data_IF_982360818020
#
_entry.id   IF_982360818020
#
_cell.length_a   1.000
_cell.length_b   1.000
_cell.length_c   1.000
_cell.angle_alpha   90.00
_cell.angle_beta   90.00
_cell.angle_gamma   90.00
#
_symmetry.space_group_name_H-M   'P 1'
#
loop_
_entity.id
_entity.type
_entity.pdbx_description
1 polymer ?
#
# COMPACT_ATOMS: atom_id res chain seq x y z
N UNK A 1 62.12 4.42 1.47
CA UNK A 1 61.06 5.05 2.03
C UNK A 1 61.08 6.22 1.20
N UNK A 2 59.73 7.02 0.89
CA UNK A 2 60.14 8.26 -0.22
C UNK A 2 58.60 9.06 0.99
N UNK A 3 58.50 10.35 0.77
CA UNK A 3 57.61 11.02 0.97
C UNK A 3 57.82 12.37 -0.10
N UNK A 4 56.61 12.10 -0.81
CA UNK A 4 55.74 12.91 -1.62
C UNK A 4 54.75 14.14 -0.89
N UNK A 5 55.31 15.79 -1.15
CA UNK A 5 53.76 16.61 -0.63
C UNK A 5 53.93 17.47 -2.20
N UNK A 6 52.58 17.76 -2.00
CA UNK A 6 52.55 18.48 -3.28
C UNK A 6 50.98 18.67 -3.85
N UNK A 7 50.62 19.39 -4.85
CA UNK A 7 49.44 20.57 -5.24
C UNK A 7 49.48 19.94 -6.64
N UNK A 8 48.06 19.63 -6.77
CA UNK A 8 48.32 19.43 -8.41
C UNK A 8 46.95 19.72 -8.58
N UNK A 9 47.09 20.40 -10.02
CA UNK A 9 45.58 21.11 -10.37
C UNK A 9 45.40 20.21 -11.77
N UNK A 10 43.96 19.65 -11.30
CA UNK A 10 43.43 18.60 -12.01
C UNK A 10 43.25 18.99 -13.31
N UNK A 11 42.84 20.08 -13.78
CA UNK A 11 43.20 20.79 -15.19
C UNK A 11 44.32 20.78 -15.85
N UNK A 12 45.56 20.65 -15.26
CA UNK A 12 46.66 20.61 -15.98
C UNK A 12 47.01 18.63 -16.13
N UNK A 13 46.33 17.76 -15.43
CA UNK A 13 46.46 16.24 -15.79
C UNK A 13 45.89 16.15 -17.16
N UNK A 14 45.07 16.74 -17.76
CA UNK A 14 44.40 16.50 -18.88
C UNK A 14 45.44 16.98 -20.04
N UNK A 15 46.43 17.35 -19.77
CA UNK A 15 47.08 18.13 -20.88
C UNK A 15 48.83 17.32 -20.53
N UNK A 16 48.81 16.58 -19.38
CA UNK A 16 49.81 16.11 -18.98
C UNK A 16 49.88 15.18 -19.23
N UNK A 17 48.80 13.86 -19.34
CA UNK A 17 48.37 12.73 -19.60
C UNK A 17 47.17 12.40 -20.57
N UNK A 18 46.77 12.07 -22.14
CA UNK A 18 45.82 12.66 -22.80
C UNK A 18 44.93 11.34 -22.40
N UNK A 19 44.10 11.70 -21.08
CA UNK A 19 42.90 11.03 -20.69
C UNK A 19 41.42 11.71 -21.80
N UNK A 20 40.85 11.03 -22.57
CA UNK A 20 39.84 11.23 -23.06
C UNK A 20 39.02 11.87 -22.39
N UNK A 21 38.38 12.70 -21.83
CA UNK A 21 37.21 13.20 -21.09
C UNK A 21 36.20 13.74 -21.96
N UNK A 22 35.55 14.13 -21.99
CA UNK A 22 34.35 14.54 -22.42
C UNK A 22 34.61 16.31 -22.19
N UNK A 23 34.75 16.31 -21.09
CA UNK A 23 35.26 17.82 -20.25
C UNK A 23 36.40 17.67 -19.52
N UNK A 24 37.06 18.91 -19.50
CA UNK A 24 38.38 18.64 -18.01
C UNK A 24 37.80 18.90 -17.13
N UNK A 25 38.99 18.01 -16.27
CA UNK A 25 38.26 18.00 -14.68
C UNK A 25 39.11 18.97 -14.51
N UNK A 26 38.15 19.31 -13.26
CA UNK A 26 38.80 20.68 -12.40
C UNK A 26 39.13 20.75 -10.85
N UNK A 27 39.20 21.17 -9.97
CA UNK A 27 39.84 21.13 -8.86
C UNK A 27 41.28 20.94 -8.64
N UNK A 28 41.90 21.54 -7.27
CA UNK A 28 43.05 21.26 -6.78
C UNK A 28 42.95 19.85 -4.99
N UNK A 29 43.70 19.39 -6.15
CA UNK A 29 44.07 18.08 -5.35
C UNK A 29 45.33 18.69 -4.32
N UNK A 30 45.27 18.26 -3.07
CA UNK A 30 46.79 18.60 -1.83
C UNK A 30 46.66 17.09 -1.78
N UNK A 31 48.41 16.46 -1.23
CA UNK A 31 48.87 15.33 -0.97
C UNK A 31 49.81 15.48 -0.16
N UNK A 32 49.83 14.93 1.17
CA UNK A 32 51.47 14.53 1.81
C UNK A 32 51.14 12.88 2.22
N UNK A 33 52.09 12.13 1.21
CA UNK A 33 51.97 11.29 1.11
C UNK A 33 53.37 10.14 1.63
N UNK A 34 53.52 9.24 2.75
CA UNK A 34 54.74 8.75 2.94
C UNK A 34 54.26 6.97 2.53
N UNK A 35 55.48 7.15 1.52
CA UNK A 35 55.05 5.25 1.37
C UNK A 35 56.48 4.78 1.25
N UNK A 36 56.58 3.35 1.87
CA UNK A 36 57.69 2.31 1.79
C UNK A 36 57.86 1.09 0.93
N UNK A 37 58.51 0.85 0.43
CA UNK A 37 58.36 -0.14 -0.26
C UNK A 37 60.00 -0.73 -1.02
N UNK A 38 60.18 -1.67 -1.36
CA UNK A 38 61.59 -2.55 -2.11
C UNK A 38 61.09 -2.56 -3.69
N UNK A 39 62.09 -2.37 -4.38
CA UNK A 39 62.58 -2.60 -5.34
C UNK A 39 61.81 -3.68 -6.12
N UNK A 40 62.10 -4.37 -5.59
CA UNK A 40 61.78 -6.32 -6.08
C UNK A 40 60.28 -6.31 -5.87
N UNK A 41 59.50 -5.67 -4.96
CA UNK A 41 58.00 -5.64 -4.76
C UNK A 41 57.62 -4.80 -6.52
N UNK A 42 57.81 -3.77 -6.51
CA UNK A 42 57.73 -2.99 -7.93
C UNK A 42 57.93 -3.59 -9.26
N UNK A 43 59.38 -4.23 -9.45
CA UNK A 43 59.67 -4.63 -10.30
C UNK A 43 59.32 -6.32 -10.78
N UNK A 44 58.22 -6.94 -9.58
CA UNK A 44 57.45 -7.96 -9.80
C UNK A 44 56.01 -7.81 -9.62
N UNK A 45 55.67 -6.33 -9.47
CA UNK A 45 54.27 -5.81 -9.43
C UNK A 45 53.19 -6.32 -8.24
N UNK A 46 54.06 -6.59 -7.19
CA UNK A 46 53.47 -6.84 -5.71
C UNK A 46 52.98 -5.60 -5.05
N UNK A 47 52.16 -4.94 -6.00
CA UNK A 47 52.09 -3.91 -5.20
C UNK A 47 51.22 -3.62 -3.93
N UNK A 48 50.84 -4.98 -3.50
CA UNK A 48 50.37 -4.84 -2.01
C UNK A 48 51.29 -5.00 -0.84
N UNK A 49 52.95 -4.99 -1.24
CA UNK A 49 53.53 -5.51 -0.35
C UNK A 49 53.83 -3.67 -0.39
N UNK A 50 53.89 -2.43 -0.73
CA UNK A 50 53.52 -1.39 -0.91
C UNK A 50 53.15 -0.55 0.38
N UNK A 51 53.53 -0.25 1.29
CA UNK A 51 53.03 0.76 2.47
C UNK A 51 52.99 2.18 2.10
N UNK A 52 51.61 2.25 1.80
CA UNK A 52 51.50 3.93 1.57
C UNK A 52 50.51 4.21 2.69
N UNK A 53 51.01 5.60 3.25
CA UNK A 53 49.95 6.43 4.83
C UNK A 53 50.03 7.87 4.07
N UNK A 54 49.19 8.79 4.78
CA UNK A 54 49.30 10.00 4.28
C UNK A 54 47.57 10.63 4.27
N UNK A 55 47.86 11.82 4.30
CA UNK A 55 46.44 12.64 4.18
C UNK A 55 46.15 13.36 2.07
N UNK A 56 45.63 13.38 2.36
CA UNK A 56 45.02 14.18 0.81
C UNK A 56 43.24 15.02 0.95
N UNK A 57 43.63 16.01 0.35
CA UNK A 57 42.33 17.14 0.43
C UNK A 57 42.12 17.46 -1.15
N UNK A 58 40.81 17.03 -1.68
CA UNK A 58 40.32 17.66 -2.69
C UNK A 58 38.90 19.00 -2.79
N UNK A 59 39.84 19.98 -3.40
CA UNK A 59 38.44 21.39 -3.50
C UNK A 59 38.43 21.77 -5.16
N UNK A 60 36.72 21.71 -5.32
CA UNK A 60 36.53 22.62 -6.35
C UNK A 60 36.58 21.65 -7.70
N UNK A 61 36.23 20.49 -7.26
CA UNK A 61 36.44 19.32 -8.39
C UNK A 61 34.68 19.47 -8.85
N UNK A 62 34.69 19.49 -10.23
CA UNK A 62 33.50 19.17 -10.88
C UNK A 62 33.59 18.20 -12.06
N UNK A 63 32.94 16.98 -12.50
CA UNK A 63 33.12 16.03 -13.11
C UNK A 63 31.38 15.92 -13.84
N UNK A 64 31.42 15.81 -15.43
CA UNK A 64 30.62 15.87 -15.71
C UNK A 64 30.63 14.51 -16.81
N UNK A 65 30.15 13.63 -16.82
CA UNK A 65 30.25 12.37 -17.86
C UNK A 65 28.74 12.51 -18.31
N UNK A 66 28.96 11.01 -19.30
CA UNK A 66 27.65 10.55 -19.98
C UNK A 66 26.57 9.69 -18.73
N UNK A 67 27.72 9.51 -18.18
CA UNK A 67 26.80 8.66 -16.86
C UNK A 67 25.76 8.89 -15.92
N UNK A 68 25.91 10.45 -15.94
CA UNK A 68 25.47 11.69 -14.87
C UNK A 68 24.49 12.13 -15.45
N UNK A 69 23.23 12.08 -15.12
CA UNK A 69 22.24 13.19 -15.11
C UNK A 69 22.54 14.58 -14.87
N UNK A 70 23.35 14.97 -14.11
CA UNK A 70 23.73 16.18 -13.80
C UNK A 70 25.22 16.30 -12.94
N UNK A 71 26.20 17.31 -13.52
CA UNK A 71 27.17 17.86 -13.04
C UNK A 71 27.70 16.96 -11.54
N UNK A 72 28.31 16.21 -11.42
CA UNK A 72 28.79 16.12 -10.04
C UNK A 72 30.15 16.64 -9.07
N UNK A 73 29.90 17.74 -8.35
CA UNK A 73 30.24 18.74 -8.09
C UNK A 73 31.30 18.76 -6.23
N UNK A 74 32.52 18.42 -6.47
CA UNK A 74 33.02 17.95 -5.01
C UNK A 74 33.56 19.69 -4.25
N UNK A 75 32.60 20.16 -3.15
CA UNK A 75 33.03 21.44 -2.74
C UNK A 75 34.58 21.01 -1.90
N UNK A 76 34.72 20.16 -1.02
CA UNK A 76 35.46 19.47 -0.09
C UNK A 76 35.50 18.12 -0.28
N UNK A 77 36.99 17.23 -0.49
CA UNK A 77 36.71 16.13 0.63
C UNK A 77 38.19 16.43 1.06
N UNK A 78 38.10 15.22 2.49
CA UNK A 78 39.44 15.40 2.94
C UNK A 78 39.49 13.50 3.77
N UNK A 79 40.67 13.00 3.08
CA UNK A 79 40.81 11.89 3.46
C UNK A 79 42.31 11.74 4.25
N UNK A 80 42.39 10.04 4.98
CA UNK A 80 43.67 10.11 5.65
C UNK A 80 43.23 8.59 5.78
N UNK A 81 44.54 7.99 5.22
CA UNK A 81 44.92 6.51 4.58
C UNK A 81 45.72 5.72 5.27
N UNK A 82 46.03 4.70 5.64
CA UNK A 82 46.98 3.74 5.60
C UNK A 82 46.82 2.38 4.93
N UNK A 83 47.97 1.14 5.15
CA UNK A 83 47.68 0.27 4.25
C UNK A 83 46.75 -0.98 4.40
N UNK A 84 45.70 -0.32 5.75
CA UNK A 84 44.20 -1.41 5.99
C UNK A 84 43.28 -0.45 5.82
N UNK A 85 43.30 1.34 6.10
CA UNK A 85 42.05 1.89 5.94
C UNK A 85 42.18 3.01 5.52
N UNK A 86 40.95 3.64 4.77
CA UNK A 86 41.33 4.91 4.64
C UNK A 86 40.12 5.47 5.16
N UNK A 87 40.07 6.35 5.61
CA UNK A 87 39.28 7.31 6.71
C UNK A 87 38.88 8.80 5.67
N UNK A 88 37.80 9.02 5.80
CA UNK A 88 36.92 10.03 4.85
C UNK A 88 36.62 11.11 5.89
N UNK A 89 37.22 11.76 6.42
CA UNK A 89 36.90 12.90 7.19
C UNK A 89 36.29 13.46 7.09
N UNK A 90 36.02 14.17 5.52
CA UNK A 90 34.76 15.06 5.27
C UNK A 90 34.90 15.04 3.94
N UNK A 91 33.77 15.25 3.32
CA UNK A 91 33.08 15.21 2.35
C UNK A 91 31.38 15.85 1.85
N UNK A 92 31.78 16.96 1.32
CA UNK A 92 31.03 17.86 0.77
C UNK A 92 30.69 17.99 -0.26
N UNK A 93 29.83 17.49 -0.65
CA UNK A 93 29.30 17.49 -2.76
C UNK A 93 27.90 18.31 -3.00
N UNK A 94 27.88 17.96 -4.26
CA UNK A 94 26.48 18.67 -4.79
C UNK A 94 26.22 18.07 -6.13
N UNK A 95 24.83 17.26 -6.77
CA UNK A 95 24.75 17.02 -7.84
C UNK A 95 23.25 17.28 -8.09
N UNK A 96 22.83 18.44 -8.89
CA UNK A 96 21.49 19.08 -9.56
C UNK A 96 21.38 19.90 -8.35
N UNK A 97 20.19 19.68 -7.54
CA UNK A 97 19.49 20.26 -6.30
C UNK A 97 20.09 19.00 -5.15
N UNK A 98 20.52 18.43 -5.37
CA UNK A 98 20.84 17.42 -3.70
C UNK A 98 22.73 18.05 -3.38
N UNK A 99 22.82 18.10 -2.15
CA UNK A 99 23.50 17.86 -1.31
C UNK A 99 24.29 16.58 -0.29
N UNK A 100 25.19 16.54 -0.30
CA UNK A 100 25.79 15.43 0.43
C UNK A 100 26.64 15.85 1.16
N UNK A 101 26.30 15.45 2.61
CA UNK A 101 28.11 15.63 3.16
C UNK A 101 28.17 13.81 3.84
N UNK A 102 29.03 13.19 3.57
CA UNK A 102 29.67 11.86 4.17
C UNK A 102 31.18 11.98 4.91
N UNK A 103 30.87 11.23 5.83
CA UNK A 103 32.08 10.93 6.43
C UNK A 103 32.13 9.43 7.04
N UNK A 104 33.04 8.73 6.95
CA UNK A 104 33.25 6.94 7.39
C UNK A 104 34.28 6.73 7.09
N UNK A 105 34.81 5.69 7.28
CA UNK A 105 35.67 4.29 6.62
C UNK A 105 35.98 3.58 5.75
N UNK A 106 36.57 3.15 4.89
CA UNK A 106 36.84 2.18 3.97
C UNK A 106 37.65 1.49 4.79
N UNK A 107 37.45 0.25 4.44
CA UNK A 107 38.32 -0.94 4.80
C UNK A 107 38.66 -1.84 4.38
N UNK A 108 39.81 -2.62 4.16
CA UNK A 108 40.66 -3.88 3.12
C UNK A 108 40.37 -2.70 1.35
N UNK A 109 40.89 -1.57 1.28
CA UNK A 109 41.35 -1.29 -0.22
C UNK A 109 42.06 -1.96 -0.38
N UNK A 110 43.75 -2.28 -0.40
CA UNK A 110 44.82 -3.34 -1.14
C UNK A 110 43.71 -4.60 -0.77
N UNK A 111 43.13 -5.54 -0.03
CA UNK A 111 43.13 -6.83 -0.14
C UNK A 111 41.87 -6.76 -1.51
N UNK A 112 40.84 -5.64 -1.74
CA UNK A 112 40.14 -5.34 -2.93
C UNK A 112 40.52 -5.11 -4.18
N UNK A 113 41.84 -4.06 -4.12
CA UNK A 113 42.70 -3.54 -5.38
C UNK A 113 43.09 -4.51 -5.83
N UNK A 114 44.07 -5.49 -5.16
CA UNK A 114 44.77 -6.15 -5.61
C UNK A 114 44.77 -7.74 -5.35
N UNK A 115 43.73 -7.99 -4.90
CA UNK A 115 43.59 -9.63 -4.19
C UNK A 115 41.89 -9.78 -4.52
N UNK A 116 41.09 -8.98 -5.14
CA UNK A 116 39.81 -9.07 -5.66
C UNK A 116 38.61 -9.73 -3.94
N UNK A 117 39.00 -9.05 -3.31
CA UNK A 117 38.66 -9.46 -1.94
C UNK A 117 37.57 -7.90 -1.78
N UNK A 118 36.16 -8.27 -0.92
CA UNK A 118 35.15 -7.77 -0.60
C UNK A 118 35.97 -6.55 0.54
N UNK A 119 35.06 -5.50 -0.94
CA UNK A 119 35.76 -3.99 0.23
C UNK A 119 34.62 -3.67 0.92
N UNK A 120 35.38 -3.12 2.15
CA UNK A 120 34.11 -3.03 3.23
C UNK A 120 34.09 -1.59 3.77
N UNK A 121 32.60 -0.93 3.92
CA UNK A 121 33.12 0.59 4.45
C UNK A 121 31.77 0.58 5.57
N UNK A 122 31.88 1.57 6.94
CA UNK A 122 31.00 2.68 7.21
C UNK A 122 30.98 4.00 7.59
N UNK A 123 29.67 4.63 6.98
CA UNK A 123 29.51 5.82 6.31
C UNK A 123 28.46 6.52 7.33
N UNK A 124 28.68 7.44 7.70
CA UNK A 124 27.75 8.52 8.04
C UNK A 124 27.00 9.46 6.66
N UNK A 125 25.76 9.68 6.43
CA UNK A 125 25.24 10.50 5.52
C UNK A 125 24.69 11.42 5.77
N UNK A 126 24.82 12.96 5.91
CA UNK A 126 23.87 13.82 5.86
C UNK A 126 23.29 14.49 4.83
N UNK A 127 22.14 14.68 4.36
CA UNK A 127 21.75 15.87 3.28
C UNK A 127 20.87 16.35 3.43
N UNK A 128 20.62 18.25 3.13
CA UNK A 128 19.74 19.07 3.42
C UNK A 128 18.32 18.15 2.92
N UNK A 129 18.49 18.04 0.98
CA UNK A 129 17.85 17.67 0.30
C UNK A 129 18.39 16.73 -0.65
N UNK A 130 17.62 15.61 -0.73
CA UNK A 130 18.24 14.59 -1.92
C UNK A 130 17.42 14.59 -2.76
N UNK A 131 17.50 14.47 -4.11
CA UNK A 131 17.10 14.10 -5.40
C UNK A 131 17.11 13.11 -6.08
N UNK A 132 16.44 11.98 -5.82
CA UNK A 132 16.75 10.69 -6.67
C UNK A 132 17.41 10.92 -7.67
N UNK A 133 16.72 11.13 -8.46
CA UNK A 133 16.74 11.31 -9.99
C UNK A 133 17.96 12.56 -10.44
N UNK A 134 18.45 12.61 -9.45
CA UNK A 134 19.81 13.72 -9.96
C UNK A 134 20.62 12.57 -10.22
N UNK A 135 20.76 11.67 -9.19
CA UNK A 135 21.82 10.50 -9.11
C UNK A 135 21.47 9.43 -10.20
N UNK A 136 20.64 9.25 -10.65
CA UNK A 136 20.10 8.67 -11.89
C UNK A 136 20.89 9.03 -13.52
N UNK A 137 21.09 7.73 -14.03
CA UNK A 137 21.59 8.02 -15.48
C UNK A 137 20.46 8.57 -16.27
N UNK A 138 20.96 9.66 -17.38
CA UNK A 138 20.17 10.19 -18.47
C UNK A 138 19.19 9.29 -19.21
N UNK A 139 18.42 9.05 -18.97
CA UNK A 139 17.64 8.25 -20.19
C UNK A 139 17.28 8.51 -21.45
N UNK A 140 18.46 8.53 -22.04
CA UNK A 140 18.73 8.66 -23.56
C UNK A 140 17.45 8.07 -24.46
N UNK A 141 16.56 8.75 -24.45
CA UNK A 141 15.65 8.61 -25.67
C UNK A 141 16.57 8.93 -27.20
N UNK A 142 17.36 8.17 -27.22
CA UNK A 142 17.36 8.08 -29.15
C UNK A 142 16.56 7.12 -29.78
N UNK A 143 15.54 7.93 -30.25
CA UNK A 143 14.44 7.14 -31.27
C UNK A 143 15.75 6.72 -32.75
N UNK A 144 16.45 5.70 -32.47
CA UNK A 144 16.40 4.80 -33.88
C UNK A 144 16.70 3.65 -33.69
N UNK A 145 15.83 2.51 -34.89
CA UNK A 145 15.60 1.34 -34.24
C UNK A 145 16.26 0.21 -33.99
N UNK A 146 16.96 0.15 -32.98
CA UNK A 146 18.19 -0.96 -32.55
C UNK A 146 18.16 -1.38 -31.07
N UNK A 147 17.62 -2.44 -30.64
CA UNK A 147 17.39 -3.23 -29.44
C UNK A 147 17.74 -2.14 -28.41
N UNK A 148 16.98 -1.77 -27.83
CA UNK A 148 17.11 -1.29 -26.04
C UNK A 148 17.63 -2.13 -25.30
N UNK A 149 18.36 -3.08 -24.90
CA UNK A 149 19.56 -3.54 -23.43
C UNK A 149 19.70 -2.58 -22.99
N UNK A 150 18.54 -2.23 -21.96
CA UNK A 150 19.05 -1.42 -20.54
C UNK A 150 19.59 -2.14 -19.84
N UNK A 151 20.89 -2.37 -19.87
CA UNK A 151 21.13 -2.52 -18.49
C UNK A 151 20.71 -2.64 -17.11
N UNK A 152 20.05 -3.97 -16.68
CA UNK A 152 19.57 -3.90 -15.33
C UNK A 152 20.07 -3.10 -14.34
N UNK A 153 19.91 -2.50 -13.45
CA UNK A 153 20.96 -1.75 -11.92
C UNK A 153 21.43 -3.57 -11.49
N UNK A 154 22.82 -3.05 -11.03
CA UNK A 154 23.17 -4.44 -10.13
C UNK A 154 23.91 -3.78 -9.16
N UNK A 155 23.22 -4.33 -8.26
CA UNK A 155 24.31 -4.02 -6.91
C UNK A 155 25.46 -4.31 -6.70
N UNK A 156 26.55 -4.24 -6.82
CA UNK A 156 27.83 -4.30 -6.79
C UNK A 156 28.36 -5.72 -5.63
N UNK A 157 28.79 -7.04 -6.21
CA UNK A 157 28.86 -8.26 -5.55
C UNK A 157 30.34 -7.95 -4.34
N UNK A 158 30.95 -6.72 -4.80
CA UNK A 158 31.95 -6.65 -3.88
C UNK A 158 31.97 -5.56 -2.87
N UNK A 159 31.00 -4.75 -2.55
CA UNK A 159 30.37 -4.25 -0.93
C UNK A 159 30.35 -4.80 0.06
N UNK A 160 30.46 -4.58 0.78
CA UNK A 160 30.08 -4.43 2.10
C UNK A 160 29.90 -3.47 2.83
N UNK A 161 29.35 -2.67 3.07
CA UNK A 161 29.12 -1.19 3.32
C UNK A 161 27.94 -1.05 4.27
N UNK A 162 27.76 -0.20 5.39
CA UNK A 162 26.82 -0.19 6.12
C UNK A 162 26.83 1.46 6.32
N UNK A 163 25.27 2.19 6.18
CA UNK A 163 25.52 3.72 5.48
C UNK A 163 24.56 3.89 6.72
N UNK A 164 24.57 4.83 7.80
CA UNK A 164 23.87 5.45 8.32
C UNK A 164 23.10 6.81 7.77
N UNK A 165 22.21 7.10 7.37
CA UNK A 165 21.56 8.01 6.87
C UNK A 165 20.59 9.12 7.41
N UNK A 166 20.66 10.09 7.24
CA UNK A 166 19.78 11.63 7.40
C UNK A 166 19.64 12.58 6.40
N UNK A 167 18.31 12.77 5.86
CA UNK A 167 18.23 13.66 5.04
C UNK A 167 16.89 14.38 5.49
N UNK A 168 16.96 15.93 5.30
CA UNK A 168 15.80 16.73 5.52
C UNK A 168 14.98 16.41 4.98
N UNK A 169 15.29 16.66 3.78
CA UNK A 169 13.97 16.38 2.71
C UNK A 169 14.26 15.47 1.30
N UNK A 170 13.92 14.15 0.98
CA UNK A 170 14.17 13.13 0.17
C UNK A 170 13.44 13.52 -1.29
N UNK A 171 13.69 13.71 -2.35
CA UNK A 171 12.44 13.55 -3.42
C UNK A 171 12.51 12.65 -4.23
N UNK A 172 11.49 11.84 -4.16
CA UNK A 172 11.63 10.92 -5.26
C UNK A 172 10.18 10.75 -5.58
N UNK A 173 10.33 10.71 -7.09
CA UNK A 173 9.61 10.67 -8.02
C UNK A 173 8.36 12.28 -7.95
N UNK A 174 7.46 12.11 -7.59
CA UNK A 174 6.51 13.31 -7.12
C UNK A 174 6.38 13.53 -5.05
N UNK A 175 7.13 12.60 -4.82
CA UNK A 175 6.85 12.33 -3.47
C UNK A 175 8.21 13.39 -2.87
N UNK A 176 7.63 13.99 -1.51
CA UNK A 176 8.44 14.50 -0.73
C UNK A 176 8.53 14.03 0.50
N UNK A 177 9.56 13.28 0.73
CA UNK A 177 9.66 12.39 2.38
C UNK A 177 10.56 13.52 2.86
N UNK A 178 9.79 13.71 4.02
CA UNK A 178 10.72 14.72 5.12
C UNK A 178 10.99 13.61 6.28
N UNK A 179 12.09 14.74 7.09
CA UNK A 179 13.07 14.18 8.25
C UNK A 179 13.08 12.00 8.29
N UNK A 180 13.60 11.99 6.78
CA UNK A 180 14.23 10.99 6.55
C UNK A 180 15.54 10.37 6.99
N UNK A 181 15.38 9.37 8.37
CA UNK A 181 16.50 8.68 8.90
C UNK A 181 16.34 7.18 8.64
N UNK A 182 17.96 6.76 9.10
CA UNK A 182 17.66 5.34 8.80
C UNK A 182 19.16 4.61 8.63
N UNK A 183 19.29 3.24 8.75
CA UNK A 183 20.73 2.86 8.18
C UNK A 183 20.30 1.55 7.13
N UNK A 184 21.50 1.79 6.28
CA UNK A 184 21.69 0.72 4.82
C UNK A 184 22.64 -0.20 5.27
N UNK A 185 22.34 -1.26 4.72
CA UNK A 185 23.78 -2.27 4.88
C UNK A 185 23.28 -2.82 3.34
N UNK A 186 24.96 -2.29 2.17
CA UNK A 186 24.88 -3.12 1.01
C UNK A 186 25.80 -4.16 0.97
N UNK A 187 24.85 -5.56 0.52
CA UNK A 187 26.25 -7.00 0.98
C UNK A 187 25.59 -7.64 0.17
N UNK A 188 26.27 -8.52 -0.26
CA UNK A 188 26.02 -9.82 -1.56
C UNK A 188 24.67 -9.46 -2.63
N UNK A 189 25.28 -8.49 -3.31
CA UNK A 189 24.07 -8.22 -4.50
C UNK A 189 22.78 -7.61 -3.89
N UNK A 190 22.71 -7.37 -2.77
CA UNK A 190 21.88 -6.47 -2.16
C UNK A 190 21.83 -5.37 -1.48
N UNK A 191 20.51 -4.38 -0.83
CA UNK A 191 20.71 -3.70 -0.29
C UNK A 191 19.51 -3.63 0.88
N UNK A 192 20.31 -3.73 2.17
CA UNK A 192 18.89 -3.75 3.02
C UNK A 192 18.57 -2.80 4.48
N UNK A 193 17.50 -2.21 4.11
CA UNK A 193 16.61 -1.22 4.57
C UNK A 193 16.43 -1.27 6.38
N UNK A 194 17.18 -0.89 7.51
CA UNK A 194 16.91 -1.04 8.64
C UNK A 194 16.28 0.47 9.33
N UNK A 195 15.17 0.07 10.09
CA UNK A 195 14.44 1.44 10.42
C UNK A 195 14.53 2.69 9.62
N UNK A 196 14.48 2.63 8.61
CA UNK A 196 14.21 4.13 7.81
C UNK A 196 12.58 4.41 8.37
N UNK A 197 12.92 5.74 8.39
CA UNK A 197 11.62 6.49 8.83
C UNK A 197 11.66 7.79 8.33
N UNK A 198 10.34 8.24 7.97
CA UNK A 198 10.13 9.34 7.16
C UNK A 198 8.71 9.76 7.55
N UNK A 199 8.51 11.48 7.44
CA UNK A 199 7.20 12.26 7.37
C UNK A 199 6.82 11.98 5.67
N UNK A 200 5.79 11.38 5.80
CA UNK A 200 4.98 11.86 4.22
C UNK A 200 3.40 12.00 4.65
N UNK A 201 2.44 12.39 3.71
CA UNK A 201 0.97 12.43 3.16
C UNK A 201 0.53 12.77 5.27
N UNK A 202 1.08 14.25 5.73
CA UNK A 202 0.66 14.38 6.72
C UNK A 202 0.74 13.21 7.95
N UNK A 203 1.61 12.40 7.91
CA UNK A 203 1.75 10.65 8.63
C UNK A 203 3.36 10.39 9.18
N UNK A 204 3.49 9.34 9.59
CA UNK A 204 4.82 9.07 9.69
C UNK A 204 4.93 7.67 9.02
N UNK A 205 6.16 7.15 8.14
CA UNK A 205 6.36 5.86 7.81
C UNK A 205 7.55 5.31 8.63
N UNK A 206 7.54 4.29 9.23
CA UNK A 206 8.27 3.35 9.11
C UNK A 206 8.81 2.46 8.24
N UNK A 207 10.26 1.87 7.29
CA UNK A 207 10.39 1.07 6.69
C UNK A 207 11.56 0.13 6.90
N UNK A 208 11.15 -1.03 6.58
CA UNK A 208 12.27 -2.34 7.03
C UNK A 208 12.21 -3.31 5.69
N UNK A 209 13.10 -3.62 5.01
CA UNK A 209 13.03 -4.56 3.78
C UNK A 209 14.73 -4.55 2.84
N UNK A 210 14.41 -5.45 2.18
CA UNK A 210 15.64 -6.05 1.25
C UNK A 210 15.13 -5.58 -0.15
N UNK A 211 15.93 -5.53 -0.93
CA UNK A 211 16.28 -5.23 -2.44
C UNK A 211 17.18 -5.86 -2.86
N UNK A 212 17.64 -7.00 -3.30
CA UNK A 212 18.51 -7.87 -4.20
C UNK A 212 18.42 -7.91 -5.82
N UNK A 213 19.53 -8.02 -6.25
CA UNK A 213 19.75 -7.75 -7.65
C UNK A 213 20.70 -9.17 -8.18
N UNK A 214 20.73 -10.23 -7.09
CA UNK A 214 21.89 -11.18 -7.07
C UNK A 214 20.66 -12.33 -8.17
N UNK A 215 19.57 -12.40 -8.18
CA UNK A 215 19.19 -12.93 -9.44
C UNK A 215 19.03 -12.56 -10.81
N UNK A 216 18.53 -13.31 -11.76
CA UNK A 216 18.12 -12.70 -13.28
C UNK A 216 16.91 -11.43 -13.25
N UNK A 217 16.24 -11.63 -12.20
CA UNK A 217 14.88 -10.56 -11.46
C UNK A 217 15.48 -10.28 -10.74
N UNK A 218 15.57 -8.85 -10.44
CA UNK A 218 15.67 -8.08 -9.11
C UNK A 218 14.35 -8.68 -8.24
N UNK A 219 14.45 -8.59 -7.21
CA UNK A 219 13.21 -9.06 -6.11
C UNK A 219 13.79 -7.94 -4.93
N UNK A 220 12.59 -7.33 -4.47
CA UNK A 220 11.99 -6.97 -2.99
C UNK A 220 11.15 -7.61 -1.68
N UNK A 221 11.50 -6.95 -1.04
CA UNK A 221 10.66 -7.67 0.50
C UNK A 221 10.73 -6.64 1.46
N UNK A 222 9.41 -6.02 1.64
CA UNK A 222 9.31 -4.77 2.46
C UNK A 222 8.48 -5.09 3.69
N UNK A 223 8.62 -4.76 5.05
CA UNK A 223 7.68 -4.28 5.71
C UNK A 223 7.56 -2.33 6.18
N UNK A 224 6.02 -2.17 6.21
CA UNK A 224 5.98 -0.29 6.13
C UNK A 224 4.92 -0.58 7.36
N UNK A 225 5.58 0.22 8.26
CA UNK A 225 4.10 0.49 9.29
C UNK A 225 3.71 2.28 9.05
N UNK A 226 2.52 2.48 8.93
CA UNK A 226 2.05 3.84 8.59
C UNK A 226 1.20 4.39 9.72
N UNK A 227 1.50 5.24 10.38
CA UNK A 227 1.37 5.76 11.36
C UNK A 227 0.11 7.19 11.20
N UNK A 228 -0.93 7.59 11.10
CA UNK A 228 -1.85 8.35 10.90
C UNK A 228 -1.42 9.34 9.29
N UNK A 229 -1.45 8.36 8.41
CA UNK A 229 -1.05 8.62 7.15
C UNK A 229 -2.48 9.35 6.47
N UNK A 230 -2.43 10.29 5.86
CA UNK A 230 -3.64 10.97 5.10
C UNK A 230 -4.06 9.77 3.98
N UNK A 231 -5.33 9.43 3.75
CA UNK A 231 -5.54 8.49 3.08
C UNK A 231 -5.69 9.42 1.29
N UNK A 232 -6.36 10.44 1.51
CA UNK A 232 -6.95 11.09 -0.10
C UNK A 232 -5.48 11.55 -0.07
N UNK A 233 -4.52 12.30 0.88
CA UNK A 233 -3.23 12.41 -0.11
C UNK A 233 -2.73 11.48 -0.99
N UNK A 234 -2.24 10.66 0.16
CA UNK A 234 -1.66 9.19 -0.25
C UNK A 234 -2.46 8.33 -1.83
N UNK A 235 -3.50 8.21 -1.85
CA UNK A 235 -4.01 8.07 -3.10
C UNK A 235 -4.37 8.98 -4.01
N UNK A 236 -4.02 10.68 -4.01
CA UNK A 236 -3.69 11.47 -5.23
C UNK A 236 -2.46 10.74 -5.65
N UNK A 237 -1.61 10.75 -4.94
CA UNK A 237 -0.01 10.93 -5.34
C UNK A 237 0.75 9.24 -6.03
N UNK A 238 0.50 8.30 -5.33
CA UNK A 238 0.27 6.92 -5.35
C UNK A 238 -0.42 6.17 -6.00
N UNK A 239 -0.22 6.17 -7.49
CA UNK A 239 -0.95 5.62 -8.71
C UNK A 239 -1.10 3.83 -8.01
N UNK A 240 -0.13 3.17 -7.78
CA UNK A 240 -0.37 1.64 -7.01
C UNK A 240 -1.47 2.05 -6.19
N UNK A 241 -1.31 2.45 -5.66
CA UNK A 241 -2.64 2.28 -4.53
C UNK A 241 -4.10 2.70 -4.48
N UNK A 242 -4.60 3.47 -5.69
CA UNK A 242 -5.77 3.21 -6.56
C UNK A 242 -5.95 1.52 -7.32
N UNK A 243 -5.04 0.83 -7.60
CA UNK A 243 -5.40 -0.52 -7.79
C UNK A 243 -5.73 -1.43 -6.85
N UNK A 244 -4.67 -1.21 -5.98
CA UNK A 244 -4.67 -2.04 -4.71
C UNK A 244 -6.23 -2.01 -3.48
N UNK A 245 -6.51 -0.71 -3.27
CA UNK A 245 -7.94 -0.19 -2.74
C UNK A 245 -8.73 1.16 -3.32
N UNK A 246 -9.21 0.47 -4.79
CA UNK A 246 -9.87 1.76 -5.45
C UNK A 246 -10.82 2.57 -4.86
N UNK A 247 -11.47 1.87 -3.44
CA UNK A 247 -13.08 2.48 -3.08
C UNK A 247 -11.98 3.28 -1.42
N UNK A 248 -10.86 3.30 -1.11
CA UNK A 248 -10.07 4.02 -0.34
C UNK A 248 -9.74 5.24 -1.34
N UNK A 249 -9.86 5.85 -2.14
CA UNK A 249 -9.72 7.20 -2.88
C UNK A 249 -10.94 8.04 -2.41
N UNK A 250 -12.27 7.63 -2.06
CA UNK A 250 -13.14 8.45 -1.79
C UNK A 250 -13.12 8.14 -0.30
N UNK A 251 -12.59 8.03 0.59
CA UNK A 251 -12.36 8.22 2.26
C UNK A 251 -11.62 9.38 2.07
N UNK A 252 -11.91 10.31 3.04
CA UNK A 252 -11.25 11.44 3.42
C UNK A 252 -10.83 10.77 5.18
N UNK A 253 -9.58 10.60 5.42
CA UNK A 253 -8.93 10.13 7.16
C UNK A 253 -7.93 10.11 6.63
N UNK A 254 -7.85 9.07 8.41
CA UNK A 254 -6.39 8.90 8.39
C UNK A 254 -6.10 7.63 8.51
N UNK A 255 -5.38 6.47 8.10
CA UNK A 255 -5.00 5.45 8.22
C UNK A 255 -3.49 4.76 9.18
N UNK A 256 -3.28 4.33 9.86
CA UNK A 256 -2.97 3.19 10.71
C UNK A 256 -2.98 1.60 10.09
N UNK A 257 -1.64 1.40 9.49
CA UNK A 257 -1.58 0.00 8.75
C UNK A 257 -0.15 -0.49 8.71
N UNK A 258 -0.05 -1.66 9.00
CA UNK A 258 0.93 -3.03 8.58
C UNK A 258 0.94 -3.33 6.89
N UNK A 259 1.94 -3.45 6.71
CA UNK A 259 1.99 -3.80 4.93
C UNK A 259 3.23 -4.94 5.33
N UNK A 260 3.12 -5.97 4.57
CA UNK A 260 4.44 -6.51 3.94
C UNK A 260 4.24 -6.96 2.44
N UNK A 261 5.02 -6.84 2.03
CA UNK A 261 4.96 -7.18 0.55
C UNK A 261 6.34 -7.59 -0.10
N UNK A 262 6.14 -8.61 -0.90
CA UNK A 262 7.33 -8.58 -1.85
C UNK A 262 6.90 -9.08 -3.32
N UNK A 263 7.96 -8.81 -4.23
CA UNK A 263 7.65 -9.15 -5.53
C UNK A 263 8.78 -9.05 -6.57
N UNK A 264 8.80 -9.01 -7.46
CA UNK A 264 9.43 -8.94 -8.59
C UNK A 264 9.90 -7.59 -8.95
N UNK A 265 11.32 -6.82 -9.21
CA UNK A 265 11.72 -5.58 -9.70
C UNK A 265 11.52 -5.50 -11.38
N UNK A 266 11.13 -4.59 -12.18
CA UNK A 266 11.22 -4.36 -13.46
C UNK A 266 12.51 -3.57 -14.14
N UNK A 267 13.19 -3.67 -15.00
CA UNK A 267 14.47 -3.08 -15.44
C UNK A 267 15.28 -1.87 -14.50
N UNK A 268 13.81 -1.34 -14.33
CA UNK A 268 13.86 0.12 -13.91
C UNK A 268 13.58 0.50 -12.55
N UNK A 269 13.55 -0.79 -11.71
CA UNK A 269 13.80 -0.68 -10.18
C UNK A 269 12.48 -0.60 -9.68
N UNK A 270 11.10 -0.40 -10.66
CA UNK A 270 9.85 -0.36 -10.42
C UNK A 270 9.14 -1.42 -9.86
N UNK A 271 7.94 -1.71 -9.19
CA UNK A 271 7.78 -3.19 -8.51
C UNK A 271 6.73 -3.33 -9.81
N UNK A 272 6.85 -4.94 -10.09
CA UNK A 272 6.10 -5.48 -11.06
C UNK A 272 4.65 -6.31 -9.76
N UNK A 273 3.69 -5.34 -10.73
CA UNK A 273 2.53 -5.70 -9.91
C UNK A 273 1.85 -6.58 -9.99
N UNK A 274 1.99 -7.86 -10.78
CA UNK A 274 1.53 -8.89 -11.15
C UNK A 274 1.77 -9.99 -10.55
N UNK A 275 3.51 -9.61 -9.61
CA UNK A 275 4.20 -10.86 -8.55
C UNK A 275 3.40 -10.23 -7.46
N UNK A 276 3.42 -9.02 -6.97
CA UNK A 276 3.31 -8.56 -5.69
C UNK A 276 2.55 -9.72 -4.95
N UNK A 277 2.74 -9.88 -3.71
CA UNK A 277 2.20 -11.23 -2.84
C UNK A 277 2.53 -10.19 -1.43
N UNK A 278 1.33 -10.22 0.01
CA UNK A 278 1.67 -9.94 0.88
C UNK A 278 0.25 -9.48 1.63
N UNK A 279 0.42 -8.98 2.48
CA UNK A 279 -0.70 -9.15 3.72
C UNK A 279 -0.52 -7.02 3.82
N UNK A 280 -1.74 -6.85 4.03
CA UNK A 280 -1.88 -5.21 4.54
C UNK A 280 -2.67 -5.67 6.27
N UNK A 281 -2.82 -4.75 7.12
CA UNK A 281 -3.95 -4.79 8.43
C UNK A 281 -3.77 -3.27 8.63
N UNK A 282 -4.78 -2.98 8.56
CA UNK A 282 -5.40 -1.16 8.25
C UNK A 282 -6.65 -1.21 9.40
N UNK A 283 -6.46 0.42 9.53
CA UNK A 283 -7.19 0.70 10.58
C UNK A 283 -7.23 2.24 10.59
N UNK A 284 -8.78 2.25 9.85
CA UNK A 284 -9.31 3.77 9.24
C UNK A 284 -9.41 4.83 11.07
N UNK A 285 -9.22 5.60 10.67
CA UNK A 285 -9.17 6.73 11.66
C UNK A 285 -9.73 7.62 11.27
N UNK A 286 -10.90 8.49 12.19
CA UNK A 286 -11.45 10.10 11.55
C UNK A 286 -11.84 10.43 10.42
N UNK A 287 -12.45 8.88 9.67
CA UNK A 287 -13.46 8.93 8.44
C UNK A 287 -14.27 9.77 8.29
N UNK A 288 -14.21 10.56 6.64
CA UNK A 288 -15.46 10.53 6.22
C UNK A 288 -15.53 10.24 4.46
N UNK A 289 -17.00 10.15 4.49
CA UNK A 289 -16.90 9.26 3.05
C UNK A 289 -17.65 10.13 1.88
N UNK A 290 -16.89 10.91 0.19
CA UNK A 290 -17.50 11.39 -0.19
C UNK A 290 -17.68 10.41 -1.49
N UNK A 291 -19.38 9.90 -1.36
CA UNK A 291 -19.90 8.83 -1.84
C UNK A 291 -20.25 9.51 -3.50
N UNK A 292 -20.00 11.00 -3.46
CA UNK A 292 -20.39 11.36 -5.06
C UNK A 292 -19.19 11.09 -6.55
N UNK A 293 -18.36 10.28 -5.96
CA UNK A 293 -17.25 10.30 -7.01
C UNK A 293 -16.96 8.28 -6.88
N UNK A 294 -17.77 7.36 -6.30
CA UNK A 294 -18.16 6.07 -6.38
C UNK A 294 -19.00 5.87 -6.99
N UNK A 295 -18.74 5.33 -8.25
CA UNK A 295 -20.17 4.14 -8.91
C UNK A 295 -20.91 3.22 -7.83
N UNK A 296 -19.37 2.47 -7.33
CA UNK A 296 -19.60 2.03 -6.22
C UNK A 296 -20.80 1.68 -5.06
N UNK A 297 -20.55 3.16 -4.48
CA UNK A 297 -21.43 3.41 -3.45
C UNK A 297 -23.20 4.13 -4.21
N UNK A 298 -22.66 4.49 -4.84
CA UNK A 298 -23.96 5.06 -6.11
C UNK A 298 -24.61 3.60 -6.39
N UNK A 299 -24.14 2.58 -6.79
CA UNK A 299 -25.70 1.18 -6.96
C UNK A 299 -25.30 1.15 -6.08
N UNK A 300 -25.11 0.34 -4.68
CA UNK A 300 -25.01 0.29 -3.47
C UNK A 300 -26.87 1.35 -2.68
N UNK A 301 -26.64 2.08 -3.01
CA UNK A 301 -27.56 3.25 -2.17
C UNK A 301 -28.94 3.56 -2.79
N UNK A 302 -28.60 3.38 -4.65
CA UNK A 302 -29.55 3.39 -5.69
C UNK A 302 -30.70 1.82 -5.26
N UNK A 303 -29.98 0.82 -4.60
CA UNK A 303 -30.80 -0.55 -4.31
C UNK A 303 -31.20 -0.66 -3.29
N UNK A 304 -30.50 0.00 -2.41
CA UNK A 304 -30.59 -0.39 -0.74
C UNK A 304 -31.41 1.29 0.02
N UNK A 305 -32.23 1.98 -0.81
CA UNK A 305 -32.97 3.25 -0.26
C UNK A 305 -32.71 3.97 1.09
N UNK A 306 -32.67 3.03 2.12
CA UNK A 306 -32.46 3.23 3.37
C UNK A 306 -30.96 3.20 3.64
N UNK A 307 -30.01 2.90 2.82
CA UNK A 307 -28.50 2.86 3.23
C UNK A 307 -28.44 5.25 2.87
N UNK A 308 -27.66 6.18 3.52
CA UNK A 308 -27.62 6.98 3.54
C UNK A 308 -26.57 7.30 3.83
N UNK A 309 -25.44 7.53 2.41
CA UNK A 309 -24.34 7.27 2.94
C UNK A 309 -23.78 8.36 3.66
N UNK A 310 -24.09 9.31 3.49
CA UNK A 310 -23.32 10.78 4.23
C UNK A 310 -23.75 10.10 6.38
N UNK A 311 -24.02 9.38 6.35
CA UNK A 311 -24.07 9.20 7.63
C UNK A 311 -22.83 7.67 8.05
N UNK A 312 -22.61 7.69 7.03
CA UNK A 312 -21.72 6.19 7.14
C UNK A 312 -20.40 6.62 7.87
N UNK A 313 -20.48 5.62 9.24
CA UNK A 313 -19.18 6.03 9.51
C UNK A 313 -18.02 4.52 9.85
N UNK A 314 -17.21 5.15 9.02
CA UNK A 314 -16.27 4.23 8.84
C UNK A 314 -14.87 4.36 10.29
N UNK A 315 -15.22 5.03 11.25
CA UNK A 315 -14.08 5.10 12.09
C UNK A 315 -13.93 4.08 13.23
N UNK A 316 -12.16 3.50 13.15
CA UNK A 316 -11.84 2.40 13.80
C UNK A 316 -12.50 0.98 13.24
N UNK A 317 -12.85 0.92 11.82
CA UNK A 317 -13.07 -0.45 10.92
C UNK A 317 -11.94 -0.47 10.61
N UNK A 318 -11.29 -1.76 10.58
CA UNK A 318 -10.29 -2.98 10.88
C UNK A 318 -10.36 -3.65 9.41
N UNK A 319 -9.45 -3.45 8.54
CA UNK A 319 -9.34 -3.98 7.47
C UNK A 319 -8.23 -5.18 7.18
N UNK A 320 -8.42 -6.39 6.87
CA UNK A 320 -7.28 -7.57 6.67
C UNK A 320 -7.35 -7.79 4.88
N UNK A 321 -6.37 -7.11 4.27
CA UNK A 321 -6.49 -7.57 2.79
C UNK A 321 -4.87 -8.66 2.35
N UNK A 322 -4.92 -9.20 1.29
CA UNK A 322 -4.33 -10.39 1.29
C UNK A 322 -4.15 -9.67 -0.49
N UNK A 323 -2.85 -9.84 -1.27
CA UNK A 323 -2.09 -9.69 -2.24
C UNK A 323 -1.57 -11.14 -2.84
N UNK A 324 -2.13 -11.59 -4.17
CA UNK A 324 -1.63 -12.33 -4.33
C UNK A 324 -1.55 -12.56 -6.17
N UNK A 325 -0.95 -12.89 -7.47
CA UNK A 325 -1.54 -12.97 -8.23
C UNK A 325 -1.91 -11.21 -9.39
N UNK A 326 -1.84 -10.45 -8.30
CA UNK A 326 -2.75 -9.32 -9.23
C UNK A 326 -3.92 -8.70 -8.25
N UNK A 327 -4.13 -10.16 -7.43
CA UNK A 327 -5.57 -10.24 -7.09
C UNK A 327 -5.33 -9.50 -5.45
N UNK A 328 -6.30 -8.95 -4.93
CA UNK A 328 -6.58 -8.34 -3.36
C UNK A 328 -7.30 -9.47 -3.08
N UNK A 329 -7.81 -9.83 -1.82
CA UNK A 329 -8.21 -10.50 -1.52
C UNK A 329 -8.98 -9.46 -0.09
N UNK A 330 -10.09 -9.16 0.45
CA UNK A 330 -10.41 -8.78 1.78
C UNK A 330 -11.40 -9.60 2.35
N UNK A 331 -10.56 -9.67 3.59
CA UNK A 331 -11.11 -10.95 4.53
C UNK A 331 -12.68 -10.34 4.89
N UNK A 332 -13.44 -11.36 5.42
CA UNK A 332 -14.80 -10.63 5.76
C UNK A 332 -14.73 -9.81 7.14
N UNK A 333 -15.07 -8.35 7.24
CA UNK A 333 -14.94 -7.70 8.43
C UNK A 333 -16.56 -7.08 8.49
N UNK A 334 -16.64 -6.81 9.71
CA UNK A 334 -18.06 -6.21 9.83
C UNK A 334 -17.91 -4.30 9.66
N UNK A 335 -18.89 -3.83 9.21
CA UNK A 335 -18.95 -2.58 9.02
C UNK A 335 -20.83 -2.09 9.93
N UNK A 336 -20.20 -1.28 10.59
CA UNK A 336 -22.10 -0.22 11.71
C UNK A 336 -22.24 0.74 10.92
N UNK A 337 -23.57 0.42 10.42
CA UNK A 337 -24.44 1.69 9.68
C UNK A 337 -25.50 2.08 10.38
N UNK A 338 -25.66 2.70 11.84
CA UNK A 338 -26.66 2.99 12.50
C UNK A 338 -26.77 1.97 12.75
N UNK A 339 -27.69 1.19 12.94
CA UNK A 339 -28.07 -0.60 13.52
C UNK A 339 -28.04 -1.21 12.68
N UNK A 340 -27.82 -1.23 11.61
CA UNK A 340 -27.46 -2.19 10.58
C UNK A 340 -26.09 -2.82 10.71
N UNK A 341 -25.64 -3.95 11.02
CA UNK A 341 -24.62 -4.74 10.76
C UNK A 341 -24.32 -4.91 9.12
N UNK A 342 -23.36 -4.73 8.40
CA UNK A 342 -22.64 -5.06 6.96
C UNK A 342 -21.47 -5.69 7.47
N UNK A 343 -21.67 -7.33 6.75
CA UNK A 343 -20.43 -8.26 6.73
C UNK A 343 -19.93 -7.89 5.06
N UNK A 344 -18.83 -7.53 4.83
CA UNK A 344 -18.17 -7.33 3.51
C UNK A 344 -16.91 -8.31 3.68
N UNK A 345 -17.12 -8.55 2.52
CA UNK A 345 -15.52 -9.62 1.70
C UNK A 345 -15.78 -10.19 0.46
N UNK A 346 -14.65 -10.18 0.03
CA UNK A 346 -14.64 -10.96 -1.84
C UNK A 346 -13.05 -10.35 -2.17
N UNK A 347 -13.10 -10.40 -3.22
CA UNK A 347 -11.81 -9.69 -4.58
C UNK A 347 -11.99 -8.78 -5.27
N UNK A 348 -10.98 -8.65 -5.63
CA UNK A 348 -10.68 -7.88 -6.60
C UNK A 348 -9.54 -7.64 -7.48
N UNK A 349 -9.18 -7.76 -8.43
CA UNK A 349 -7.95 -7.64 -9.71
C UNK A 349 -7.39 -6.19 -9.84
N UNK A 350 -6.10 -6.11 -9.62
CA UNK A 350 -5.38 -4.59 -9.89
C UNK A 350 -6.09 -4.55 -11.70
N UNK A 351 -6.51 -5.30 -12.21
CA UNK A 351 -7.47 -4.95 -13.66
C UNK A 351 -8.61 -4.24 -13.42
N UNK A 352 -9.32 -4.23 -12.03
CA UNK A 352 -10.71 -2.99 -11.33
C UNK A 352 -11.52 -4.19 -10.98
N UNK A 353 -11.50 -5.44 -11.87
CA UNK A 353 -12.73 -6.37 -11.84
C UNK A 353 -13.20 -6.74 -10.61
N UNK A 354 -14.23 -6.93 -9.91
CA UNK A 354 -14.37 -7.18 -8.55
C UNK A 354 -15.66 -8.49 -8.77
N UNK A 355 -15.47 -9.22 -7.55
CA UNK A 355 -16.28 -9.86 -6.61
C UNK A 355 -16.55 -9.46 -5.12
N UNK A 356 -17.60 -9.18 -4.45
CA UNK A 356 -17.76 -8.65 -3.12
C UNK A 356 -19.33 -9.29 -2.60
N UNK A 357 -18.86 -9.69 -1.63
CA UNK A 357 -20.36 -10.13 -1.05
C UNK A 357 -20.57 -9.55 0.09
N UNK A 358 -21.62 -8.71 0.39
CA UNK A 358 -22.22 -8.23 1.15
C UNK A 358 -23.39 -8.78 2.10
N UNK A 359 -23.16 -8.97 3.59
CA UNK A 359 -24.06 -9.11 4.02
C UNK A 359 -25.35 -8.46 4.94
N UNK A 360 -26.04 -8.53 4.79
CA UNK A 360 -26.95 -7.36 5.81
C UNK A 360 -28.18 -7.32 6.77
N UNK A 361 -27.48 -7.17 8.21
CA UNK A 361 -28.81 -7.80 9.21
C UNK A 361 -29.82 -6.33 9.38
N UNK A 362 -30.67 -6.29 8.55
CA UNK A 362 -31.78 -5.30 8.37
C UNK A 362 -32.73 -5.68 9.21
N UNK A 363 -32.71 -4.39 10.30
CA UNK A 363 -34.09 -3.97 11.08
C UNK A 363 -35.22 -4.18 10.28
N UNK A 364 -35.90 -4.68 10.77
CA UNK A 364 -37.56 -4.54 10.23
C UNK A 364 -38.22 -3.57 10.11
N UNK A 365 -37.96 -2.17 10.36
CA UNK A 365 -38.15 -0.94 10.41
C UNK A 365 -37.98 -0.22 9.12
N UNK A 366 -36.86 -0.71 8.48
CA UNK A 366 -36.37 -0.28 7.57
C UNK A 366 -37.17 -1.31 6.00
N UNK A 367 -37.86 -2.10 6.55
CA UNK A 367 -38.87 -2.53 5.26
C UNK A 367 -40.20 -2.16 5.27
N UNK A 368 -40.46 -1.03 5.60
CA UNK A 368 -41.28 -0.24 5.34
C UNK A 368 -43.35 -0.63 6.32
N UNK A 369 -43.81 0.50 6.18
CA UNK A 369 -45.11 0.30 7.19
C UNK A 369 -46.04 -0.70 7.21
N UNK A 370 -45.63 -1.45 5.46
CA UNK A 370 -46.49 -2.85 5.94
C UNK A 370 -46.51 -3.48 7.08
N UNK A 371 -45.06 -4.02 6.79
CA UNK A 371 -44.14 -4.85 7.66
C UNK A 371 -44.20 -4.37 8.72
N UNK A 372 -43.87 -3.59 9.30
CA UNK A 372 -44.26 -3.07 10.78
C UNK A 372 -45.25 -3.28 11.16
N UNK A 373 -46.64 -2.86 10.48
CA UNK A 373 -47.87 -3.57 10.88
C UNK A 373 -48.36 -4.22 10.71
N UNK A 374 -47.72 -5.29 10.02
CA UNK A 374 -47.98 -7.01 10.37
C UNK A 374 -47.37 -7.55 12.13
N UNK A 375 -46.20 -6.58 12.10
CA UNK A 375 -45.40 -7.24 13.50
C UNK A 375 -46.26 -6.50 14.72
N UNK A 376 -46.38 -5.67 14.61
CA UNK A 376 -47.64 -4.60 15.27
C UNK A 376 -48.54 -5.90 16.16
N UNK A 377 -49.29 -6.57 15.20
CA UNK A 377 -49.89 -7.60 15.31
C UNK A 377 -50.12 -8.97 16.06
N UNK A 378 -48.82 -9.45 15.98
CA UNK A 378 -47.96 -10.58 16.58
C UNK A 378 -48.28 -10.26 18.47
N UNK A 379 -47.96 -11.05 19.16
CA UNK A 379 -48.14 -10.87 20.52
C UNK A 379 -46.65 -10.40 20.74
N UNK A 380 -46.23 -10.06 21.95
CA UNK A 380 -45.28 -9.24 22.38
C UNK A 380 -44.05 -10.29 22.40
N UNK A 381 -43.90 -11.30 22.77
CA UNK A 381 -43.39 -12.18 22.57
C UNK A 381 -42.59 -12.75 21.27
N UNK A 382 -43.80 -13.01 20.46
CA UNK A 382 -43.16 -13.08 18.98
C UNK A 382 -42.64 -11.91 17.94
N UNK A 383 -43.22 -10.38 18.80
CA UNK A 383 -42.45 -9.15 17.97
C UNK A 383 -40.75 -9.19 18.64
N UNK A 384 -40.70 -9.56 19.87
CA UNK A 384 -39.50 -9.85 20.29
C UNK A 384 -38.06 -10.94 19.66
N UNK A 385 -38.94 -11.72 18.84
CA UNK A 385 -38.12 -12.95 17.64
C UNK A 385 -37.85 -12.22 16.07
N UNK A 386 -38.62 -10.96 15.93
CA UNK A 386 -38.31 -10.67 14.77
C UNK A 386 -38.28 -9.25 14.36
N UNK A 387 -36.49 -9.06 15.07
CA UNK A 387 -35.92 -7.27 14.73
C UNK A 387 -35.43 -7.39 13.80
N UNK A 388 -34.66 -8.05 12.67
CA UNK A 388 -34.31 -7.69 11.61
C UNK A 388 -34.19 -9.28 10.84
N UNK A 389 -33.60 -8.96 9.49
CA UNK A 389 -33.54 -9.96 8.57
C UNK A 389 -32.10 -10.05 8.13
N UNK A 390 -31.91 -10.98 7.78
CA UNK A 390 -30.38 -11.33 6.79
C UNK A 390 -31.02 -10.79 4.92
N UNK A 391 -29.91 -9.94 4.39
CA UNK A 391 -30.51 -9.73 3.51
C UNK A 391 -28.71 -9.39 2.48
N UNK A 392 -29.04 -10.39 1.76
CA UNK A 392 -27.43 -11.09 1.11
C UNK A 392 -27.32 -9.75 -0.72
N UNK A 393 -26.33 -9.44 -0.58
CA UNK A 393 -25.84 -8.96 -1.81
C UNK A 393 -24.61 -9.31 -2.21
N UNK A 394 -24.54 -8.94 -3.83
CA UNK A 394 -23.32 -9.37 -4.33
C UNK A 394 -22.90 -7.98 -5.59
N UNK A 395 -21.74 -7.48 -5.46
CA UNK A 395 -21.24 -6.81 -5.80
C UNK A 395 -19.96 -7.48 -7.36
N UNK A 396 -20.58 -6.97 -8.48
CA UNK A 396 -20.00 -7.41 -9.57
C UNK A 396 -19.54 -6.23 -10.73
N UNK A 397 -18.42 -7.00 -11.61
CA UNK A 397 -17.92 -5.81 -12.69
C UNK A 397 -17.51 -5.15 -12.36
N UNK A 398 -16.84 -4.29 -12.65
CA UNK A 398 -15.75 -3.17 -12.58
C UNK A 398 -16.05 -1.80 -11.54
N UNK A 399 -15.01 -1.33 -10.59
CA UNK A 399 -15.32 0.09 -10.01
C UNK A 399 -15.57 0.47 -10.26
N UNK A 400 -15.58 1.37 -11.96
CA UNK A 400 -16.25 2.34 -12.50
C UNK A 400 -17.66 2.18 -13.22
N UNK A 401 -17.83 0.33 -13.16
CA UNK A 401 -19.04 0.36 -13.88
C UNK A 401 -19.66 -1.03 -13.14
N UNK A 402 -20.07 -1.07 -11.62
CA UNK A 402 -20.26 -2.02 -10.49
C UNK A 402 -22.11 -2.19 -11.14
N UNK A 403 -21.85 -3.52 -10.99
CA UNK A 403 -23.56 -4.02 -11.65
C UNK A 403 -23.74 -4.76 -9.76
N UNK A 404 -24.30 -4.32 -8.91
CA UNK A 404 -24.89 -4.74 -7.19
C UNK A 404 -26.48 -5.90 -7.78
N UNK A 405 -26.85 -6.57 -7.50
CA UNK A 405 -27.96 -7.72 -6.95
C UNK A 405 -27.73 -8.07 -5.41
N UNK A 406 -29.41 -7.91 -5.18
CA UNK A 406 -29.95 -8.04 -3.57
C UNK A 406 -30.94 -9.35 -3.43
N UNK A 407 -31.29 -10.16 -2.91
CA UNK A 407 -32.11 -10.62 -2.15
C UNK A 407 -33.42 -10.25 -1.50
N UNK A 408 -33.29 -8.69 -0.82
CA UNK A 408 -33.68 -8.09 -0.13
C UNK A 408 -35.17 -8.02 -0.63
N UNK A 409 -35.85 -7.56 -1.88
CA UNK A 409 -37.16 -8.39 -1.79
C UNK A 409 -37.45 -9.86 -1.81
N UNK A 410 -36.96 -10.40 -2.32
CA UNK A 410 -36.42 -12.16 -1.53
C UNK A 410 -37.40 -11.88 0.02
N UNK A 411 -36.03 -11.55 0.82
CA UNK A 411 -36.24 -11.68 2.04
C UNK A 411 -37.26 -11.18 2.68
N UNK A 412 -38.10 -9.64 1.92
CA UNK A 412 -38.80 -9.08 2.51
C UNK A 412 -40.21 -9.75 2.20
N UNK A 413 -40.49 -10.69 1.17
CA UNK A 413 -41.73 -11.41 0.53
C UNK A 413 -41.78 -12.68 1.80
N UNK A 414 -40.28 -13.32 1.69
CA UNK A 414 -40.48 -14.53 2.69
C UNK A 414 -40.83 -13.78 3.93
N UNK A 415 -40.77 -12.80 4.42
CA UNK A 415 -41.16 -12.37 6.10
C UNK A 415 -42.02 -12.58 5.99
N UNK A 416 -42.76 -11.12 5.01
CA UNK A 416 -44.39 -11.21 4.99
C UNK A 416 -45.45 -12.10 4.79
N UNK A 417 -44.80 -12.96 4.12
CA UNK A 417 -45.56 -14.65 3.79
C UNK A 417 -45.79 -15.22 5.33
N UNK A 418 -44.46 -15.20 6.17
CA UNK A 418 -44.11 -15.65 7.34
C UNK A 418 -45.43 -14.97 8.16
N UNK A 419 -45.15 -13.74 8.35
CA UNK A 419 -46.06 -13.20 8.82
C UNK A 419 -47.63 -13.35 9.28
N UNK A 420 -48.06 -13.28 7.73
CA UNK A 420 -49.61 -13.59 7.39
C UNK A 420 -49.42 -14.81 8.10
N UNK A 421 -48.92 -15.84 7.82
CA UNK A 421 -48.88 -17.24 8.64
C UNK A 421 -49.20 -17.23 9.75
N UNK A 422 -48.49 -16.13 10.41
CA UNK A 422 -48.30 -16.65 12.02
C UNK A 422 -49.44 -15.80 12.46
N UNK A 423 -50.52 -15.21 11.61
CA UNK A 423 -51.54 -14.41 12.04
C UNK A 423 -52.67 -14.92 11.72
N UNK A 424 -52.14 -16.02 10.77
CA UNK A 424 -53.44 -17.18 10.60
C UNK A 424 -53.89 -17.62 11.65
N UNK A 425 -52.85 -18.28 12.09
CA UNK A 425 -52.59 -19.64 12.45
C UNK A 425 -52.83 -18.94 13.86
N UNK A 426 -53.05 -17.90 14.36
CA UNK A 426 -53.10 -17.07 16.15
C UNK A 426 -54.55 -17.06 15.43
N UNK A 427 -55.24 -16.60 15.01
CA UNK A 427 -56.82 -16.54 14.47
C UNK A 427 -57.24 -18.05 14.65
N UNK A 428 -57.10 -18.90 13.97
CA UNK A 428 -57.60 -20.49 14.14
C UNK A 428 -57.27 -20.79 15.54
N UNK A 429 -56.32 -20.92 16.31
CA UNK A 429 -55.89 -21.05 17.72
C UNK A 429 -56.87 -20.15 18.54
N UNK A 430 -57.36 -19.32 18.26
CA UNK A 430 -57.79 -18.56 18.96
C UNK A 430 -59.37 -19.20 19.01
N UNK A 431 -60.06 -19.05 17.43
CA UNK A 431 -61.05 -20.18 17.02
C UNK A 431 -61.49 -20.98 17.80
N UNK A 432 -60.41 -22.03 17.52
CA UNK A 432 -60.87 -23.07 18.27
C UNK A 432 -60.58 -23.02 19.90
N UNK A 433 -59.66 -22.31 20.16
CA UNK A 433 -60.17 -22.50 21.79
C UNK A 433 -61.02 -21.72 22.16
N UNK A 434 -61.81 -20.74 21.75
CA UNK A 434 -63.51 -20.33 21.80
C UNK A 434 -64.36 -21.09 21.32
N UNK A 435 -63.99 -22.09 20.73
CA UNK A 435 -64.77 -22.95 20.33
C UNK A 435 -64.98 -24.36 21.34
N UNK A 436 -63.39 -24.62 21.85
CA UNK A 436 -63.32 -25.29 23.00
C UNK A 436 -64.28 -24.85 24.30
N UNK A 437 -64.20 -24.04 24.54
CA UNK A 437 -64.55 -23.22 25.44
C UNK A 437 -66.56 -23.35 25.86
N UNK A 438 -66.39 -23.00 24.28
CA UNK A 438 -68.26 -23.18 24.27
C UNK A 438 -68.38 -24.51 24.29
N UNK A 439 -68.00 -25.87 24.10
CA UNK A 439 -68.02 -26.69 23.69
C UNK A 439 -67.76 -27.53 25.34
N UNK A 440 -66.84 -27.02 26.29
CA UNK A 440 -66.69 -27.72 27.10
C UNK A 440 -67.63 -27.79 28.30
N UNK A 441 -68.98 -27.16 28.07
CA UNK A 441 -69.87 -27.11 28.97
C UNK A 441 -71.37 -27.67 28.08
N UNK A 442 -71.26 -28.87 28.00
CA UNK A 442 -72.66 -29.93 27.95
C UNK A 442 -72.11 -31.54 27.28
N UNK A 443 -72.82 -32.76 27.87
CA UNK A 443 -72.66 -33.76 27.37
C UNK A 443 -73.80 -34.53 25.93
N UNK A 444 -73.12 -35.10 24.80
CA UNK A 444 -73.65 -35.09 23.83
C UNK A 444 -75.13 -35.35 23.60
N UNK A 445 -75.47 -35.27 22.40
CA UNK A 445 -76.48 -35.63 21.60
C UNK A 445 -76.38 -35.51 19.96
N UNK A 446 -75.95 -36.06 19.55
CA UNK A 446 -76.77 -36.85 17.77
C UNK A 446 -77.05 -35.35 17.36
N UNK A 447 -75.95 -36.25 16.09
CA UNK A 447 -76.89 -35.67 14.35
C UNK A 447 -77.16 -34.55 14.00
N UNK A 448 -77.23 -33.75 12.74
CA UNK A 448 -77.60 -33.86 11.76
C UNK A 448 -76.66 -32.72 10.85
N UNK A 449 -76.35 -33.33 9.46
CA UNK A 449 -75.97 -32.62 8.25
C UNK A 449 -76.52 -30.98 7.69
N UNK A 450 -75.39 -29.65 7.95
CA UNK A 450 -75.85 -29.04 6.35
C UNK A 450 -75.18 -28.37 6.60
N UNK A 451 -74.17 -28.86 5.14
CA UNK A 451 -73.74 -27.88 3.71
C UNK A 451 -74.05 -26.50 4.31
N UNK A 452 -73.24 -25.33 4.62
CA UNK A 452 -73.04 -24.22 4.10
C UNK A 452 -71.64 -23.50 3.81
N UNK A 453 -71.66 -23.56 2.83
CA UNK A 453 -70.26 -23.01 1.68
C UNK A 453 -69.99 -21.51 2.61
N UNK A 454 -69.25 -20.91 3.07
CA UNK A 454 -68.70 -19.77 3.48
C UNK A 454 -67.24 -19.43 2.63
N UNK A 455 -67.62 -18.41 1.70
CA UNK A 455 -66.64 -17.63 0.88
C UNK A 455 -65.32 -17.21 1.41
N UNK A 456 -64.23 -17.61 1.52
CA UNK A 456 -62.97 -16.93 2.17
C UNK A 456 -62.39 -15.75 1.52
N UNK A 457 -62.14 -14.69 2.45
CA UNK A 457 -61.92 -13.43 1.68
C UNK A 457 -60.77 -13.58 1.25
N UNK A 458 -59.89 -14.34 -0.05
CA UNK A 458 -58.61 -15.21 -0.42
C UNK A 458 -57.94 -13.38 -0.96
N UNK A 459 -58.84 -12.61 -1.56
CA UNK A 459 -58.20 -11.69 -2.39
C UNK A 459 -57.79 -10.66 -1.75
N UNK A 460 -58.04 -10.37 -0.50
CA UNK A 460 -57.74 -8.64 0.16
C UNK A 460 -56.72 -8.87 1.29
N UNK A 461 -56.30 -10.12 0.96
CA UNK A 461 -54.34 -10.16 1.41
C UNK A 461 -53.29 -10.39 0.85
N UNK A 462 -53.44 -11.02 -0.11
CA UNK A 462 -52.79 -10.92 -1.60
C UNK A 462 -52.44 -9.48 -2.44
N UNK A 463 -53.75 -8.69 -2.46
CA UNK A 463 -53.66 -7.72 -2.94
C UNK A 463 -53.01 -6.68 -1.56
N UNK A 464 -53.19 -6.35 -0.51
CA UNK A 464 -52.39 -5.94 0.70
C UNK A 464 -50.79 -5.99 0.64
N UNK A 465 -50.24 -7.70 0.02
CA UNK A 465 -48.75 -8.06 0.33
C UNK A 465 -48.53 -7.42 -0.92
N UNK A 466 -48.70 -7.48 -2.28
CA UNK A 466 -48.56 -7.56 -3.34
C UNK A 466 -48.35 -5.12 -3.47
N UNK A 467 -49.26 -4.84 -2.71
CA UNK A 467 -49.12 -3.43 -2.33
C UNK A 467 -48.12 -2.82 -1.73
N UNK A 468 -47.63 -3.38 -0.86
CA UNK A 468 -46.74 -3.23 0.49
C UNK A 468 -45.34 -3.40 -0.64
N UNK A 469 -45.02 -4.49 -1.32
CA UNK A 469 -44.10 -5.03 -2.09
C UNK A 469 -43.68 -3.77 -3.31
N UNK A 470 -44.63 -3.10 -4.58
CA UNK A 470 -44.88 -2.19 -5.42
C UNK A 470 -44.35 -1.05 -4.57
N UNK A 471 -44.48 -0.75 -3.46
CA UNK A 471 -44.42 0.71 -2.89
C UNK A 471 -43.13 0.49 -2.30
N UNK A 472 -42.38 -0.76 -1.79
CA UNK A 472 -41.20 -0.59 -1.36
C UNK A 472 -40.30 -0.81 -2.44
N UNK A 473 -40.32 -0.56 -3.51
CA UNK A 473 -39.77 -1.53 -5.33
C UNK A 473 -39.97 -0.57 -6.19
N UNK A 474 -41.64 0.34 -6.23
CA UNK A 474 -42.11 0.93 -7.42
C UNK A 474 -41.70 2.47 -7.33
N UNK A 475 -40.38 3.13 -7.59
CA UNK A 475 -40.29 4.08 -8.42
C UNK A 475 -39.80 3.97 -9.37
N UNK A 476 -40.83 4.84 -10.36
CA UNK A 476 -40.51 4.74 -11.88
C UNK A 476 -39.23 4.68 -12.38
#
# INVERSE_FOLDING_TARGET
DAELKGTINLANVTKAYPVKLDKPLTGILKADVKTKFDMKSVETSQYQNIQNSGIASLTGFNYEGPEMAKPFKINQAAVAFNPSQIRLNQFDAKTGTSDLQVTGTLDNFYGFVFKNQILKGNFNMNSTKLVVSDFMAPTTTTTEEGKKTTEAVKIPSFLDCSITAKAGTVVYDNLNLKDVSGNMVIRDEAVTLNNLKMSVFGGNIGLTGTVSTKGKTPTFNMNLGLDKVNIAESFTQLDMLKSIAPIAGVINGKLNSTIKLSGDLQQDMTPNLKTITGDLLGQLLSTTVNDKNSAMLTALSSNMKFIDLDKLNLNDVKAALSFKDGKVNLKPMDIKYQDITVNVGGTHGFDQSMNYNLKFDVPVKYLGKDVTNLIAKLTPADQQKITSIPVNGLMTGNFSQPKFNTDLKQASTNLTTQLVKMQKDKLMNQGTSALGNLIGGTKPNTATDTTKTTTTPKEDIKTKATGAIKDLFGGK
#
